data_IF_829625190497
#
_entry.id   IF_829625190497
#
_cell.length_a   1.000
_cell.length_b   1.000
_cell.length_c   1.000
_cell.angle_alpha   90.00
_cell.angle_beta   90.00
_cell.angle_gamma   90.00
#
_symmetry.space_group_name_H-M   'P 1'
#
loop_
_entity.id
_entity.type
_entity.pdbx_description
1 polymer ?
#
# COMPACT_ATOMS: atom_id res chain seq x y z
N UNK A 1 24.62 7.79 22.96
CA UNK A 1 23.58 7.15 23.26
C UNK A 1 22.95 6.81 22.35
N UNK A 2 22.88 5.44 21.49
CA UNK A 2 22.87 4.62 20.26
C UNK A 2 21.15 4.63 20.52
N UNK A 3 20.92 5.88 18.62
CA UNK A 3 19.69 5.94 18.57
C UNK A 3 18.86 4.69 17.62
N UNK A 4 17.88 3.84 18.50
CA UNK A 4 17.39 2.74 17.94
C UNK A 4 16.67 3.21 16.73
N UNK A 5 16.85 2.21 15.78
CA UNK A 5 16.28 2.52 14.44
C UNK A 5 14.97 2.00 14.71
N UNK A 6 14.12 3.39 14.80
CA UNK A 6 12.29 2.84 14.83
C UNK A 6 11.79 1.93 13.51
N UNK A 7 11.08 0.79 13.62
CA UNK A 7 10.85 -0.09 12.98
C UNK A 7 10.14 0.62 12.07
N UNK A 8 9.82 0.78 10.64
CA UNK A 8 9.05 1.02 9.60
C UNK A 8 9.17 2.77 9.52
N UNK A 9 10.12 3.23 9.85
CA UNK A 9 10.54 4.84 10.42
C UNK A 9 12.26 4.93 9.35
N UNK A 10 11.74 5.63 8.28
CA UNK A 10 12.67 6.07 7.36
C UNK A 10 12.27 7.88 7.39
N UNK A 11 13.76 8.52 7.17
CA UNK A 11 14.38 9.75 6.35
C UNK A 11 14.82 9.57 5.21
N UNK A 12 13.87 10.60 4.36
CA UNK A 12 14.45 10.78 3.08
C UNK A 12 14.69 12.60 3.31
N UNK A 13 15.94 13.29 2.69
CA UNK A 13 15.76 14.87 2.36
C UNK A 13 14.75 15.16 1.39
N UNK A 14 13.83 16.26 1.59
CA UNK A 14 12.74 17.01 1.40
C UNK A 14 12.95 17.73 -0.14
N UNK A 15 13.07 16.79 -0.97
CA UNK A 15 13.28 17.52 -2.27
C UNK A 15 12.10 17.16 -3.30
N UNK A 16 11.64 17.70 -4.58
CA UNK A 16 10.83 17.98 -5.39
C UNK A 16 11.07 16.17 -5.90
N UNK A 17 12.06 15.77 -6.35
CA UNK A 17 12.18 14.65 -6.67
C UNK A 17 12.08 13.57 -5.97
N UNK A 18 12.56 13.41 -5.05
CA UNK A 18 12.01 12.51 -4.28
C UNK A 18 10.54 12.17 -3.38
N UNK A 19 9.94 13.56 -3.98
CA UNK A 19 8.58 13.64 -3.35
C UNK A 19 7.88 12.87 -4.70
N UNK A 20 7.42 13.48 -5.62
CA UNK A 20 7.53 12.78 -6.94
C UNK A 20 7.84 11.26 -6.78
N UNK A 21 8.78 10.91 -6.76
CA UNK A 21 9.47 9.36 -6.73
C UNK A 21 8.25 8.40 -5.56
N UNK A 22 8.00 9.09 -4.27
CA UNK A 22 7.32 8.61 -3.38
C UNK A 22 5.86 8.47 -3.61
N UNK A 23 5.12 9.51 -4.56
CA UNK A 23 4.13 9.45 -4.47
C UNK A 23 3.71 8.70 -6.08
N UNK A 24 4.50 8.43 -7.10
CA UNK A 24 4.41 8.27 -7.99
C UNK A 24 4.19 6.03 -7.83
N UNK A 25 5.14 6.29 -6.87
CA UNK A 25 5.64 4.65 -6.38
C UNK A 25 4.31 4.06 -5.31
N UNK A 26 4.03 5.15 -4.58
CA UNK A 26 3.21 4.58 -3.45
C UNK A 26 1.73 4.89 -3.29
N UNK A 27 1.21 5.65 -4.04
CA UNK A 27 -0.11 6.35 -4.17
C UNK A 27 -0.18 6.85 -5.42
N UNK A 28 -0.05 5.90 -6.52
CA UNK A 28 -0.39 6.55 -7.98
C UNK A 28 -1.61 6.45 -8.31
N UNK A 29 -2.68 6.15 -7.94
CA UNK A 29 -3.73 6.34 -7.77
C UNK A 29 -4.44 7.40 -7.08
N UNK A 30 -3.69 8.14 -6.56
CA UNK A 30 -4.28 9.57 -5.97
C UNK A 30 -3.77 10.48 -6.62
N UNK A 31 -2.53 10.33 -7.27
CA UNK A 31 -1.78 11.48 -7.47
C UNK A 31 -2.61 13.06 -8.08
N UNK A 32 -3.30 12.80 -9.31
CA UNK A 32 -4.52 13.91 -8.95
C UNK A 32 -5.47 14.25 -7.94
N UNK A 33 -5.14 13.88 -6.74
CA UNK A 33 -6.13 14.59 -5.48
C UNK A 33 -5.15 14.86 -4.17
N UNK A 34 -3.42 14.98 -4.77
CA UNK A 34 -2.19 15.60 -4.04
C UNK A 34 -2.32 16.96 -3.93
N UNK A 35 -2.17 17.60 -3.06
CA UNK A 35 -1.79 18.95 -3.41
C UNK A 35 -0.20 19.34 -3.11
N UNK A 36 -0.26 20.11 -3.73
CA UNK A 36 1.37 21.08 -4.14
C UNK A 36 2.35 20.58 -2.55
N UNK A 37 1.71 20.96 -1.68
CA UNK A 37 2.25 21.55 -0.32
C UNK A 37 1.25 20.20 1.12
N UNK A 38 2.47 19.18 1.04
CA UNK A 38 1.70 18.31 2.06
C UNK A 38 2.81 18.11 3.18
N UNK A 39 2.02 18.41 4.31
CA UNK A 39 2.52 18.17 5.94
C UNK A 39 2.75 16.74 6.44
N UNK A 40 1.22 16.34 6.15
CA UNK A 40 1.42 14.96 6.80
C UNK A 40 -0.03 14.15 5.67
N UNK A 41 0.07 12.96 5.11
CA UNK A 41 -1.00 12.01 4.93
C UNK A 41 -0.78 11.02 5.30
N UNK A 42 -1.58 9.96 5.33
CA UNK A 42 -1.83 8.59 5.85
C UNK A 42 -2.40 7.88 4.82
N UNK A 43 -1.95 6.91 4.38
CA UNK A 43 -2.30 5.53 3.58
C UNK A 43 -2.89 4.50 4.26
N UNK A 44 -4.31 4.33 4.14
CA UNK A 44 -4.84 3.00 4.73
C UNK A 44 -4.81 1.91 3.81
N UNK A 45 -4.13 0.80 3.83
CA UNK A 45 -4.72 -0.07 2.91
C UNK A 45 -5.45 -1.45 3.53
N UNK A 46 -6.54 -1.77 2.47
CA UNK A 46 -7.25 -2.87 3.37
C UNK A 46 -7.37 -4.17 2.41
N UNK A 47 -7.02 -4.53 2.29
CA UNK A 47 -6.75 -6.12 1.91
C UNK A 47 -8.45 -6.87 1.96
N UNK A 48 -9.34 -7.12 0.67
CA UNK A 48 -10.74 -7.79 0.80
C UNK A 48 -10.49 -8.96 -0.13
N UNK A 49 -9.67 -10.06 0.40
CA UNK A 49 -10.02 -11.59 -0.15
C UNK A 49 -11.19 -12.25 -0.52
N UNK A 50 -11.73 -12.43 -1.52
CA UNK A 50 -12.99 -12.76 -2.25
C UNK A 50 -12.65 -14.26 -2.14
N UNK A 51 -11.80 -14.73 -2.89
CA UNK A 51 -11.56 -15.72 -3.27
C UNK A 51 -10.27 -16.35 -3.04
N UNK A 52 -9.95 -17.73 -2.71
CA UNK A 52 -8.49 -18.07 -2.70
C UNK A 52 -8.63 -19.07 -3.42
N UNK A 53 -7.60 -19.37 -4.59
CA UNK A 53 -7.70 -20.44 -5.62
C UNK A 53 -6.54 -21.44 -5.27
N UNK A 54 -6.66 -22.49 -4.59
CA UNK A 54 -6.15 -23.99 -4.49
C UNK A 54 -5.49 -24.36 -5.29
N UNK A 55 -4.10 -24.54 -5.65
CA UNK A 55 -3.65 -25.05 -6.19
C UNK A 55 -3.57 -26.77 -6.96
N UNK A 56 -3.95 -27.08 -7.58
CA UNK A 56 -4.54 -28.57 -7.58
C UNK A 56 -3.00 -29.72 -7.86
N UNK A 57 -3.22 -30.86 -7.39
CA UNK A 57 -1.81 -31.76 -7.49
C UNK A 57 -0.89 -31.56 -6.10
N UNK A 58 -0.68 -30.84 -5.20
CA UNK A 58 -0.13 -30.53 -3.92
C UNK A 58 -0.23 -31.00 -3.06
N UNK A 59 0.13 -31.76 -2.20
CA UNK A 59 0.07 -32.14 -0.65
C UNK A 59 0.33 -32.10 0.14
N UNK A 60 1.76 -31.22 0.49
CA UNK A 60 2.59 -30.20 1.13
C UNK A 60 1.79 -28.76 1.43
N UNK A 61 1.39 -28.35 2.48
CA UNK A 61 0.48 -27.64 3.31
C UNK A 61 1.25 -26.10 2.90
N UNK A 62 2.35 -26.41 2.99
CA UNK A 62 3.04 -24.64 3.00
C UNK A 62 3.10 -24.31 1.70
N UNK A 63 3.84 -25.75 0.33
CA UNK A 63 3.34 -25.24 -0.41
C UNK A 63 2.24 -25.01 -1.16
N UNK A 64 1.22 -25.17 -0.76
CA UNK A 64 -0.18 -24.78 -1.11
C UNK A 64 -0.45 -23.44 -0.71
N UNK A 65 -0.01 -22.95 0.74
CA UNK A 65 -0.65 -21.67 1.04
C UNK A 65 0.46 -20.57 0.33
N UNK A 66 1.75 -20.94 -0.23
CA UNK A 66 2.56 -20.10 -1.27
C UNK A 66 2.23 -20.16 -2.30
N UNK A 67 1.67 -21.24 -2.32
CA UNK A 67 1.68 -20.95 -4.24
C UNK A 67 -0.10 -20.55 -4.35
N UNK A 68 -1.30 -20.84 -3.31
CA UNK A 68 -2.99 -20.03 -3.50
C UNK A 68 -2.85 -18.51 -4.10
N UNK A 69 -3.67 -18.72 -5.35
CA UNK A 69 -3.87 -17.43 -5.51
C UNK A 69 -5.15 -16.96 -4.92
N UNK A 70 -4.86 -15.23 -4.58
CA UNK A 70 -5.92 -14.56 -4.32
C UNK A 70 -6.75 -13.33 -4.65
N UNK A 71 -7.45 -13.67 -4.93
CA UNK A 71 -8.23 -12.83 -5.73
C UNK A 71 -9.36 -11.89 -4.64
N UNK A 72 -9.63 -10.31 -4.95
CA UNK A 72 -9.79 -9.93 -3.64
C UNK A 72 -10.05 -8.43 -4.16
N UNK A 73 -10.25 -7.67 -3.66
CA UNK A 73 -10.36 -5.76 -3.49
C UNK A 73 -9.11 -5.44 -2.84
N UNK A 74 -8.50 -4.41 -3.17
CA UNK A 74 -7.41 -3.61 -2.07
C UNK A 74 -8.46 -2.30 -2.36
N UNK A 75 -8.95 -2.04 -1.05
CA UNK A 75 -9.56 -0.79 -1.02
C UNK A 75 -8.37 0.57 0.04
N UNK A 76 -8.36 1.24 -0.85
CA UNK A 76 -7.37 2.16 -0.34
C UNK A 76 -7.83 3.84 0.15
N UNK A 77 -7.88 4.09 0.74
CA UNK A 77 -7.95 5.44 1.45
C UNK A 77 -6.84 6.44 2.08
N UNK A 78 -7.02 7.33 1.70
CA UNK A 78 -5.69 8.62 2.09
C UNK A 78 -6.39 9.84 2.68
N UNK A 79 -5.91 9.71 3.59
CA UNK A 79 -6.13 11.19 4.73
C UNK A 79 -5.10 12.31 4.09
N UNK A 80 -5.58 13.26 3.98
CA UNK A 80 -4.30 14.59 3.55
C UNK A 80 -4.83 15.50 4.57
N UNK A 81 -3.20 15.66 5.50
CA UNK A 81 -3.37 17.04 6.04
C UNK A 81 -4.48 17.15 6.97
N UNK A 82 -4.99 15.76 7.47
CA UNK A 82 -6.33 15.71 8.68
C UNK A 82 -7.54 16.05 8.10
N UNK A 83 -7.90 16.42 6.99
CA UNK A 83 -8.87 17.37 5.92
C UNK A 83 -9.61 16.84 5.30
N UNK A 84 -8.77 16.13 4.23
CA UNK A 84 -9.32 15.89 2.87
C UNK A 84 -9.23 14.29 3.24
N UNK A 85 -10.04 13.60 2.98
CA UNK A 85 -10.12 12.17 2.46
C UNK A 85 -10.66 11.60 1.06
N UNK A 86 -9.63 10.67 0.64
CA UNK A 86 -9.95 10.31 -0.89
C UNK A 86 -10.00 8.21 -0.63
N UNK A 87 -10.66 7.79 -1.38
CA UNK A 87 -11.21 6.51 -1.73
C UNK A 87 -10.47 6.16 -2.74
N UNK A 88 -10.21 4.65 -3.23
CA UNK A 88 -10.19 4.12 -4.01
C UNK A 88 -10.41 2.50 -3.69
N UNK A 89 -10.99 1.72 -4.95
CA UNK A 89 -10.83 0.44 -4.93
C UNK A 89 -10.46 -0.32 -6.32
N UNK A 90 -9.28 -1.06 -6.64
CA UNK A 90 -8.71 -1.80 -7.07
C UNK A 90 -8.97 -3.64 -6.97
N UNK A 91 -8.93 -4.06 -7.78
CA UNK A 91 -9.72 -5.74 -8.09
C UNK A 91 -8.07 -6.18 -8.16
N UNK A 92 -7.50 -7.03 -7.92
CA UNK A 92 -6.37 -7.94 -8.23
C UNK A 92 -6.35 -9.36 -7.88
N UNK A 93 -5.67 -10.05 -8.32
CA UNK A 93 -5.50 -11.72 -8.46
C UNK A 93 -3.82 -12.21 -8.23
N UNK A 94 -3.33 -11.93 -7.34
CA UNK A 94 -1.87 -12.17 -6.73
C UNK A 94 -1.73 -13.84 -5.99
#
# INVERSE_FOLDING_TARGET
>A
MKKLTKFCVGTVKKTKNNQKILYEKLIPDFEDKIPDTIKIFKLINIYKINNIIIPKGLKNTSLIRLKAIREGKLVRTIEINDDMEYANSLTFSV
#
